data_IF_810474752309
#
_entry.id   IF_810474752309
#
_cell.length_a   1.000
_cell.length_b   1.000
_cell.length_c   1.000
_cell.angle_alpha   90.00
_cell.angle_beta   90.00
_cell.angle_gamma   90.00
#
_symmetry.space_group_name_H-M   'P 1'
#
loop_
_entity.id
_entity.type
_entity.pdbx_description
1 polymer ?
#
# COMPACT_ATOMS: atom_id res chain seq x y z
N UNK A 1 23.07 -53.91 8.56
CA UNK A 1 22.42 -53.02 7.97
C UNK A 1 21.81 -51.85 9.46
N UNK A 2 21.10 -52.16 10.27
CA UNK A 2 20.98 -51.48 11.29
C UNK A 2 21.27 -50.25 11.93
N UNK A 3 23.01 -50.72 11.94
CA UNK A 3 23.68 -49.92 12.86
C UNK A 3 24.21 -48.33 12.13
N UNK A 4 23.99 -48.86 10.77
CA UNK A 4 24.89 -47.45 10.38
C UNK A 4 23.51 -46.20 9.96
N UNK A 5 22.47 -47.46 10.39
CA UNK A 5 20.78 -46.59 10.37
C UNK A 5 20.98 -45.27 11.15
N UNK A 6 21.16 -45.76 12.21
CA UNK A 6 20.78 -45.00 13.77
C UNK A 6 21.97 -43.79 13.93
N UNK A 7 23.32 -43.42 13.09
CA UNK A 7 24.15 -42.60 12.97
C UNK A 7 23.43 -41.90 12.23
N UNK A 8 22.70 -41.55 11.05
CA UNK A 8 22.01 -40.58 10.27
C UNK A 8 20.49 -40.13 10.86
N UNK A 9 19.90 -40.96 11.44
CA UNK A 9 19.14 -40.21 12.00
C UNK A 9 19.16 -38.94 13.25
N UNK A 10 20.05 -38.79 14.17
CA UNK A 10 20.11 -37.48 15.13
C UNK A 10 20.89 -36.16 13.83
N UNK A 11 22.20 -36.95 12.84
CA UNK A 11 22.30 -35.75 11.96
C UNK A 11 21.29 -35.30 10.77
N UNK A 12 20.41 -35.98 10.31
CA UNK A 12 19.05 -35.16 9.76
C UNK A 12 17.99 -34.84 10.80
N UNK A 13 17.99 -34.86 11.81
CA UNK A 13 17.20 -33.95 12.86
C UNK A 13 17.76 -32.61 13.40
N UNK A 14 19.20 -32.83 13.01
CA UNK A 14 19.96 -31.79 13.26
C UNK A 14 20.12 -30.54 12.11
N UNK A 15 19.90 -31.58 11.14
CA UNK A 15 19.87 -30.99 9.71
C UNK A 15 18.60 -30.15 9.44
N UNK A 16 17.40 -30.42 9.69
CA UNK A 16 15.89 -29.85 9.95
C UNK A 16 15.79 -28.98 11.24
N UNK A 17 16.33 -28.60 12.28
CA UNK A 17 16.47 -28.38 13.02
C UNK A 17 17.11 -27.02 12.81
N UNK A 18 18.25 -27.08 12.08
CA UNK A 18 18.98 -25.69 11.33
C UNK A 18 17.82 -25.29 10.77
N UNK A 19 17.38 -25.97 9.67
CA UNK A 19 16.57 -24.97 8.66
C UNK A 19 15.36 -24.42 8.63
N UNK A 20 14.61 -25.11 10.31
CA UNK A 20 13.50 -24.82 10.56
C UNK A 20 14.14 -23.51 11.08
N UNK A 21 15.20 -23.39 11.76
CA UNK A 21 15.97 -22.75 12.74
C UNK A 21 16.05 -21.13 11.87
N UNK A 22 16.85 -21.17 10.77
CA UNK A 22 17.20 -20.41 9.51
C UNK A 22 15.54 -19.85 8.93
N UNK A 23 14.90 -20.84 8.77
CA UNK A 23 13.27 -20.60 8.08
C UNK A 23 12.56 -19.26 9.44
N UNK A 24 12.66 -19.84 10.76
CA UNK A 24 12.14 -19.11 11.49
C UNK A 24 12.56 -17.82 12.21
N UNK A 25 14.37 -17.95 12.20
CA UNK A 25 15.53 -17.03 11.87
C UNK A 25 14.73 -15.57 10.91
N UNK A 26 14.38 -16.53 9.73
CA UNK A 26 14.19 -15.42 8.84
C UNK A 26 12.62 -15.01 9.03
N UNK A 27 12.08 -15.32 9.54
CA UNK A 27 10.49 -14.96 9.94
C UNK A 27 10.11 -13.96 11.24
N UNK A 28 11.28 -14.56 12.04
CA UNK A 28 10.97 -14.02 13.50
C UNK A 28 11.96 -12.38 13.40
N UNK A 29 13.26 -12.45 12.37
CA UNK A 29 14.06 -11.62 12.32
C UNK A 29 13.37 -11.25 10.63
N UNK A 30 12.24 -10.93 10.72
CA UNK A 30 11.80 -10.41 9.09
C UNK A 30 12.67 -8.37 9.93
N UNK A 31 13.62 -8.45 9.71
CA UNK A 31 14.41 -7.06 9.73
C UNK A 31 13.10 -6.02 9.99
N UNK A 32 13.10 -5.36 10.91
CA UNK A 32 12.51 -4.16 11.22
C UNK A 32 13.41 -3.38 10.56
N UNK A 33 12.77 -3.07 9.36
CA UNK A 33 13.08 -1.89 8.24
C UNK A 33 14.10 -0.96 9.02
N UNK A 34 15.08 -0.98 9.08
CA UNK A 34 16.00 0.11 9.99
C UNK A 34 15.11 1.32 9.19
N UNK A 35 14.76 2.19 10.14
CA UNK A 35 14.42 3.44 9.69
C UNK A 35 15.36 4.33 9.33
N UNK A 36 16.18 5.51 8.66
CA UNK A 36 17.28 6.21 9.12
C UNK A 36 17.00 7.34 9.72
N UNK A 37 17.97 7.32 10.34
CA UNK A 37 17.39 8.75 11.56
C UNK A 37 17.04 9.68 10.38
N UNK A 38 16.32 10.90 10.73
CA UNK A 38 15.72 11.81 10.30
C UNK A 38 16.81 12.53 9.10
N UNK A 39 17.78 13.11 10.00
CA UNK A 39 19.03 13.84 9.76
C UNK A 39 19.45 12.95 8.44
N UNK A 40 20.21 11.83 8.41
CA UNK A 40 20.33 10.94 7.27
C UNK A 40 19.26 10.89 6.40
N UNK A 41 18.00 10.57 6.17
CA UNK A 41 17.08 10.54 5.30
C UNK A 41 16.63 12.32 4.74
N UNK A 42 16.84 13.21 5.59
CA UNK A 42 16.99 14.28 4.76
C UNK A 42 18.12 14.99 3.79
N UNK A 43 19.94 14.21 4.49
CA UNK A 43 20.72 14.20 3.89
C UNK A 43 20.80 13.56 2.40
N UNK A 44 19.92 12.35 2.18
CA UNK A 44 19.66 11.53 1.10
C UNK A 44 18.68 12.04 0.06
N UNK A 45 18.16 12.86 0.83
CA UNK A 45 16.92 14.33 -0.33
C UNK A 45 17.70 14.80 -1.10
N UNK A 46 18.90 15.26 -1.20
CA UNK A 46 20.27 16.22 -1.89
C UNK A 46 19.43 17.31 -2.24
N UNK A 47 18.45 17.86 -3.18
CA UNK A 47 18.14 18.67 -3.69
C UNK A 47 16.60 19.19 -3.19
N UNK A 48 15.87 18.34 -3.00
CA UNK A 48 14.61 18.31 -2.74
C UNK A 48 14.60 18.39 -1.00
N UNK A 49 15.20 17.91 -0.16
CA UNK A 49 15.71 18.72 1.55
C UNK A 49 15.21 19.39 1.81
N UNK A 50 14.80 20.65 0.90
CA UNK A 50 13.96 21.75 1.48
C UNK A 50 12.54 21.91 1.26
N UNK A 51 11.64 20.72 0.35
CA UNK A 51 10.37 20.13 0.21
C UNK A 51 10.33 19.56 1.81
N UNK A 52 11.16 18.66 1.94
CA UNK A 52 10.75 17.81 3.24
C UNK A 52 10.55 18.56 4.69
N UNK A 53 12.35 19.54 4.35
CA UNK A 53 11.62 20.81 5.74
C UNK A 53 10.81 21.33 6.15
N UNK A 54 10.11 22.01 4.88
CA UNK A 54 8.96 22.98 4.72
C UNK A 54 7.99 22.25 5.45
N UNK A 55 7.53 20.65 5.56
CA UNK A 55 6.40 19.61 6.19
C UNK A 55 6.76 19.57 7.64
N UNK A 56 8.23 19.56 7.88
CA UNK A 56 8.75 19.63 9.21
C UNK A 56 8.15 20.90 9.81
N UNK A 57 8.67 22.17 9.48
CA UNK A 57 8.50 23.43 9.92
C UNK A 57 7.03 23.14 9.96
N UNK A 58 6.25 23.20 8.99
CA UNK A 58 4.95 23.64 9.15
C UNK A 58 4.07 22.90 10.14
N UNK A 59 4.21 21.03 10.31
CA UNK A 59 3.75 20.71 12.08
C UNK A 59 4.81 21.50 12.88
N UNK A 60 5.99 21.84 13.16
CA UNK A 60 6.47 21.86 14.40
C UNK A 60 5.90 23.08 14.89
N UNK A 61 5.41 24.22 14.26
CA UNK A 61 4.63 25.50 14.62
C UNK A 61 3.97 25.15 15.99
N UNK A 62 2.87 24.73 15.55
CA UNK A 62 1.25 24.50 16.33
C UNK A 62 1.81 22.92 17.20
N UNK A 63 1.78 23.22 19.12
CA UNK A 63 1.92 22.38 19.51
C UNK A 63 1.01 21.14 19.47
N UNK A 64 -0.39 21.41 19.23
CA UNK A 64 -1.32 20.84 18.87
C UNK A 64 -1.10 19.29 17.65
N UNK A 65 -0.10 19.71 16.43
CA UNK A 65 -0.08 18.86 15.49
C UNK A 65 1.57 18.45 16.05
N UNK A 66 1.84 18.07 17.38
CA UNK A 66 3.04 17.19 17.76
C UNK A 66 2.61 15.68 17.02
N UNK A 67 1.79 15.12 17.04
CA UNK A 67 1.28 14.03 16.92
C UNK A 67 1.64 14.12 15.12
N UNK A 68 1.26 15.05 14.27
CA UNK A 68 1.50 14.68 13.18
C UNK A 68 2.52 15.22 12.35
N UNK A 69 3.59 16.04 13.13
CA UNK A 69 5.49 16.08 13.08
C UNK A 69 5.94 14.43 12.97
N UNK A 70 5.10 13.79 14.43
CA UNK A 70 6.18 12.65 14.66
C UNK A 70 6.30 12.13 13.62
N UNK A 71 4.78 11.80 13.04
CA UNK A 71 4.55 11.13 11.30
C UNK A 71 4.88 11.88 10.34
N UNK A 72 5.06 13.07 10.44
CA UNK A 72 6.19 13.65 9.32
C UNK A 72 7.58 12.54 9.45
N UNK A 73 8.20 13.08 10.82
CA UNK A 73 9.55 12.18 10.72
C UNK A 73 9.22 10.76 10.43
N UNK A 74 8.26 9.95 10.46
CA UNK A 74 8.21 8.35 10.27
C UNK A 74 8.15 8.20 9.06
N UNK A 75 7.26 9.22 8.13
CA UNK A 75 7.29 8.99 6.68
C UNK A 75 8.52 9.41 5.86
N UNK A 76 9.08 10.66 6.37
CA UNK A 76 10.82 10.98 5.73
C UNK A 76 12.12 9.81 6.15
N UNK A 77 11.72 9.36 7.14
CA UNK A 77 12.86 8.76 7.66
C UNK A 77 12.46 7.15 7.01
N UNK A 78 11.52 6.90 6.63
CA UNK A 78 11.12 5.21 5.61
C UNK A 78 11.49 5.84 3.96
N UNK A 79 11.15 6.71 3.64
CA UNK A 79 11.11 7.44 2.42
C UNK A 79 12.45 7.48 1.42
N UNK A 80 13.94 6.95 1.78
CA UNK A 80 14.74 6.96 1.19
C UNK A 80 14.36 5.11 0.27
N UNK A 81 13.79 4.36 1.34
CA UNK A 81 13.54 2.99 0.46
C UNK A 81 12.66 2.85 -0.47
N UNK A 82 11.59 4.15 -0.46
CA UNK A 82 10.53 4.06 -1.59
C UNK A 82 11.00 4.46 -3.00
N UNK A 83 10.69 3.72 -4.25
CA UNK A 83 10.37 4.16 -5.57
C UNK A 83 8.84 4.31 -6.00
N UNK A 84 9.03 5.14 -7.02
CA UNK A 84 7.73 4.72 -8.13
C UNK A 84 8.00 4.90 -9.36
N UNK A 85 7.10 4.38 -10.07
CA UNK A 85 6.78 4.14 -11.48
C UNK A 85 6.79 5.84 -11.81
N UNK A 86 7.68 6.26 -13.26
CA UNK A 86 6.86 7.31 -13.40
C UNK A 86 7.51 7.36 -15.07
N UNK A 87 6.88 8.48 -15.82
CA UNK A 87 7.49 8.43 -17.23
C UNK A 87 6.14 8.53 -18.32
N UNK A 88 6.82 8.94 -19.62
CA UNK A 88 5.29 8.79 -20.81
C UNK A 88 4.77 7.35 -21.01
N UNK A 89 5.47 6.33 -20.75
CA UNK A 89 4.93 4.87 -20.56
C UNK A 89 3.75 4.27 -19.80
N UNK A 90 3.20 5.14 -18.64
CA UNK A 90 2.38 5.34 -17.63
C UNK A 90 1.27 5.58 -18.44
N UNK A 91 1.14 6.49 -19.63
CA UNK A 91 0.04 6.78 -20.68
C UNK A 91 -0.28 5.54 -21.17
N UNK A 92 0.51 4.69 -22.01
CA UNK A 92 0.08 3.14 -22.47
C UNK A 92 -0.23 2.86 -21.40
N UNK A 93 0.09 2.35 -20.35
CA UNK A 93 -0.79 1.48 -19.13
C UNK A 93 -2.30 1.93 -18.75
N UNK A 94 -1.83 3.29 -19.00
CA UNK A 94 -3.49 3.83 -18.90
C UNK A 94 -4.23 3.25 -19.76
N UNK A 95 -3.93 3.67 -21.16
CA UNK A 95 -4.86 3.32 -22.37
C UNK A 95 -4.90 1.68 -21.92
N UNK A 96 -4.00 0.64 -22.00
CA UNK A 96 -3.98 -0.98 -21.96
C UNK A 96 -5.27 -1.24 -20.63
N UNK A 97 -5.60 -1.09 -19.77
CA UNK A 97 -6.39 -0.78 -18.45
C UNK A 97 -7.27 -0.10 -19.10
N UNK A 98 -8.20 0.96 -19.36
CA UNK A 98 -9.09 1.45 -20.27
C UNK A 98 -9.44 0.23 -21.36
N UNK A 99 -8.72 -0.30 -21.98
CA UNK A 99 -8.82 -0.69 -23.10
C UNK A 99 -9.68 -2.40 -22.39
N UNK A 100 -8.80 -2.63 -21.55
CA UNK A 100 -9.31 -4.36 -21.60
C UNK A 100 -10.74 -3.86 -20.32
N UNK A 101 -10.83 -3.18 -19.66
CA UNK A 101 -12.32 -3.26 -19.38
C UNK A 101 -13.72 -3.17 -20.24
N UNK A 102 -13.33 -3.10 -21.30
CA UNK A 102 -14.50 -2.98 -22.72
C UNK A 102 -14.30 -4.39 -23.57
N UNK A 103 -13.34 -5.19 -23.02
CA UNK A 103 -12.86 -6.72 -23.76
C UNK A 103 -13.23 -7.97 -22.75
N UNK A 104 -14.27 -7.95 -22.40
CA UNK A 104 -14.92 -9.01 -21.62
C UNK A 104 -15.31 -10.24 -22.67
N UNK A 105 -15.26 -10.98 -21.64
CA UNK A 105 -15.48 -12.92 -22.11
C UNK A 105 -14.11 -12.98 -24.07
N UNK A 106 -13.00 -12.67 -23.13
CA UNK A 106 -12.20 -13.39 -23.91
C UNK A 106 -11.12 -14.03 -23.28
N UNK A 107 -10.12 -15.31 -24.12
CA UNK A 107 -9.32 -15.42 -23.37
C UNK A 107 -8.08 -14.94 -23.09
N UNK A 108 -7.47 -15.52 -22.13
CA UNK A 108 -5.88 -15.05 -22.06
C UNK A 108 -5.04 -15.40 -23.03
N UNK A 109 -5.35 -15.64 -24.18
CA UNK A 109 -4.16 -16.23 -24.86
C UNK A 109 -4.92 -14.76 -26.18
N UNK A 110 -6.23 -14.84 -26.38
CA UNK A 110 -6.60 -13.41 -27.07
C UNK A 110 -6.60 -12.06 -26.61
N UNK A 111 -6.90 -11.88 -25.32
CA UNK A 111 -6.15 -10.69 -24.94
C UNK A 111 -4.77 -10.27 -25.18
N UNK A 112 -4.05 -11.50 -25.10
CA UNK A 112 -2.61 -11.04 -25.18
C UNK A 112 -2.11 -10.44 -26.84
N UNK A 113 -2.81 -11.42 -27.25
CA UNK A 113 -1.99 -11.55 -28.69
C UNK A 113 -3.16 -9.94 -28.95
N UNK A 114 -4.05 -9.55 -28.64
CA UNK A 114 -4.87 -8.32 -28.94
C UNK A 114 -3.97 -7.42 -28.85
N UNK A 115 -3.34 -7.25 -27.27
CA UNK A 115 -3.05 -6.36 -27.07
C UNK A 115 -1.12 -5.96 -27.19
N UNK A 116 -0.40 -7.18 -27.85
CA UNK A 116 0.79 -7.18 -28.57
C UNK A 116 0.43 -6.55 -29.94
N UNK A 117 -0.70 -6.64 -30.54
CA UNK A 117 -1.44 -6.05 -31.72
C UNK A 117 -1.44 -4.46 -31.75
N UNK A 118 -2.22 -3.91 -30.49
CA UNK A 118 -2.94 -2.45 -30.32
C UNK A 118 -1.69 -1.70 -29.85
N UNK A 119 -0.81 -2.31 -28.51
CA UNK A 119 0.09 -1.38 -28.21
C UNK A 119 1.49 -2.01 -28.54
N UNK A 120 1.46 -2.85 -29.18
CA UNK A 120 3.52 -3.23 -29.48
C UNK A 120 3.46 -4.01 -28.09
N UNK A 121 5.18 -3.77 -28.14
CA UNK A 121 6.08 -3.85 -26.61
C UNK A 121 6.16 -3.15 -25.90
N UNK A 122 5.51 -3.17 -24.73
CA UNK A 122 4.94 -2.02 -23.35
C UNK A 122 6.67 -2.57 -22.86
N UNK A 123 6.82 -1.07 -22.41
CA UNK A 123 8.30 -0.47 -22.30
C UNK A 123 8.05 -0.49 -20.48
N UNK A 124 8.83 -1.01 -19.84
CA UNK A 124 8.77 -0.75 -18.35
C UNK A 124 8.86 1.11 -17.91
N UNK A 125 8.12 1.63 -17.40
CA UNK A 125 8.55 2.72 -16.74
C UNK A 125 9.80 2.96 -16.36
N UNK A 126 9.88 4.46 -16.43
CA UNK A 126 11.13 4.98 -15.48
C UNK A 126 10.65 4.91 -14.02
N UNK A 127 12.13 4.67 -12.98
CA UNK A 127 12.13 4.46 -11.73
C UNK A 127 12.92 5.62 -10.93
N UNK A 128 12.38 6.49 -10.06
CA UNK A 128 12.50 7.17 -9.51
C UNK A 128 12.11 7.14 -8.01
N UNK A 129 13.40 7.87 -7.02
CA UNK A 129 13.21 7.77 -6.19
C UNK A 129 11.85 8.66 -4.74
N UNK A 130 11.42 9.11 -4.26
CA UNK A 130 10.25 9.44 -3.69
C UNK A 130 11.35 10.75 -3.03
N UNK A 131 12.26 10.08 -2.31
CA UNK A 131 12.76 11.59 -1.60
C UNK A 131 13.59 12.18 -2.04
N UNK A 132 13.51 12.09 -3.17
CA UNK A 132 14.78 12.77 -4.57
C UNK A 132 13.01 13.99 -5.10
N UNK A 133 12.34 13.61 -4.66
CA UNK A 133 10.62 14.79 -6.31
C UNK A 133 9.70 14.44 -4.87
N UNK A 134 9.42 14.01 -3.29
CA UNK A 134 8.30 14.23 -3.06
C UNK A 134 8.06 16.12 -2.47
N UNK A 135 6.84 15.86 -3.03
CA UNK A 135 6.38 17.28 -2.99
C UNK A 135 5.60 17.97 -1.45
N UNK A 136 5.98 19.24 -0.40
CA UNK A 136 5.24 19.25 0.30
C UNK A 136 3.91 19.50 0.45
N UNK A 137 3.30 19.47 -0.44
CA UNK A 137 1.27 20.02 -0.36
C UNK A 137 1.22 18.57 -0.24
N UNK A 138 1.62 17.57 -0.94
CA UNK A 138 1.36 16.29 -1.19
C UNK A 138 1.74 15.45 0.27
N UNK A 139 2.59 15.60 0.78
CA UNK A 139 2.82 15.24 2.19
C UNK A 139 2.10 15.02 3.16
N UNK A 140 1.95 16.93 3.48
CA UNK A 140 1.09 17.41 4.27
C UNK A 140 -0.39 16.76 4.14
N UNK A 141 -0.89 16.65 2.73
CA UNK A 141 -2.44 16.13 2.27
C UNK A 141 -2.75 14.68 2.75
N UNK A 142 -1.92 13.96 2.62
CA UNK A 142 -1.56 12.59 2.85
C UNK A 142 -1.41 12.13 4.37
N UNK A 143 -0.96 13.51 5.12
CA UNK A 143 -0.59 13.53 6.83
C UNK A 143 -2.40 13.49 7.26
N UNK A 144 -2.34 14.89 6.90
CA UNK A 144 -4.16 15.34 7.20
C UNK A 144 -5.23 14.41 6.96
N UNK A 145 -5.16 13.65 5.71
CA UNK A 145 -6.08 12.58 5.22
C UNK A 145 -5.90 11.54 6.12
N UNK A 146 -4.81 11.25 6.68
CA UNK A 146 -4.26 9.99 7.43
C UNK A 146 -5.21 10.32 9.10
N UNK A 147 -4.72 11.09 9.20
CA UNK A 147 -5.30 11.99 10.70
C UNK A 147 -6.79 11.86 10.80
N UNK A 148 -7.06 12.77 9.48
CA UNK A 148 -9.05 12.93 9.49
C UNK A 148 -9.50 11.36 9.82
N UNK A 149 -9.27 10.58 9.09
CA UNK A 149 -9.88 9.26 9.36
C UNK A 149 -9.70 8.35 10.31
N UNK A 150 -8.21 8.41 10.93
CA UNK A 150 -8.20 8.19 12.73
C UNK A 150 -8.64 8.67 13.27
N UNK A 151 -9.05 9.89 13.44
CA UNK A 151 -9.34 10.76 14.77
C UNK A 151 -11.16 10.50 14.80
N UNK A 152 -11.34 10.83 13.33
CA UNK A 152 -12.77 10.52 13.31
C UNK A 152 -14.06 9.70 13.61
N UNK A 153 -13.14 8.24 12.56
CA UNK A 153 -13.79 6.81 12.87
C UNK A 153 -13.73 6.53 14.01
N UNK A 154 -14.98 5.83 14.83
CA UNK A 154 -15.07 5.37 15.91
C UNK A 154 -13.85 4.38 15.89
N UNK A 155 -13.81 3.20 15.15
CA UNK A 155 -12.83 2.28 15.32
C UNK A 155 -11.45 2.77 15.47
N UNK A 156 -10.86 4.35 15.24
CA UNK A 156 -9.90 4.35 15.23
C UNK A 156 -9.43 5.04 16.67
N UNK A 157 -9.91 4.86 18.09
CA UNK A 157 -10.20 5.37 18.90
C UNK A 157 -9.05 3.67 19.95
N UNK A 158 -9.04 2.79 19.18
CA UNK A 158 -8.85 1.33 19.18
C UNK A 158 -7.13 1.01 18.58
N UNK A 159 -6.64 1.83 17.90
CA UNK A 159 -5.49 2.26 16.94
C UNK A 159 -4.69 2.80 17.86
N UNK A 160 -3.36 2.37 17.86
CA UNK A 160 -2.10 3.05 18.77
C UNK A 160 -1.48 3.69 17.70
N UNK A 161 -0.85 4.37 17.93
CA UNK A 161 0.17 5.82 17.06
C UNK A 161 1.39 4.90 16.55
N UNK A 162 1.41 4.18 17.06
CA UNK A 162 2.40 2.83 16.11
C UNK A 162 1.78 2.19 15.11
N UNK A 163 0.67 1.54 15.28
CA UNK A 163 -0.47 1.11 14.30
C UNK A 163 -0.78 1.63 13.67
N UNK A 164 -1.47 3.47 13.40
CA UNK A 164 -1.13 4.09 12.77
C UNK A 164 -0.04 4.90 11.73
N UNK A 165 1.18 4.84 12.62
CA UNK A 165 1.86 5.07 11.32
C UNK A 165 2.62 3.98 10.83
N UNK A 166 2.24 2.56 10.84
CA UNK A 166 2.90 1.20 10.00
C UNK A 166 1.54 1.21 8.86
N UNK A 167 0.43 1.28 9.38
CA UNK A 167 -0.69 0.15 8.65
C UNK A 167 -1.97 1.65 8.36
N UNK A 168 -1.98 2.83 8.23
CA UNK A 168 -2.83 3.78 8.08
C UNK A 168 -2.26 4.78 7.68
N UNK A 169 -0.87 5.47 8.19
CA UNK A 169 -0.27 6.49 7.58
C UNK A 169 0.52 6.50 6.33
N UNK A 170 1.04 5.60 5.47
CA UNK A 170 1.67 5.28 4.36
C UNK A 170 0.95 6.02 3.25
N UNK A 171 1.57 6.54 2.24
CA UNK A 171 0.76 7.04 1.20
C UNK A 171 0.93 6.30 0.00
N UNK A 172 2.06 5.63 0.26
CA UNK A 172 1.85 4.24 -1.06
C UNK A 172 1.42 2.96 -0.46
N UNK A 173 1.71 1.87 -1.43
CA UNK A 173 1.44 0.22 -1.22
C UNK A 173 2.99 -0.09 -2.05
N UNK A 174 3.36 -0.18 -2.68
CA UNK A 174 4.42 -0.38 -3.44
C UNK A 174 4.84 0.82 -4.22
N UNK A 175 5.36 0.47 -5.93
CA UNK A 175 6.08 1.61 -6.90
C UNK A 175 5.06 2.02 -7.70
N UNK A 176 3.60 2.55 -7.27
CA UNK A 176 3.05 3.10 -8.17
C UNK A 176 3.01 4.69 -7.95
N UNK A 177 2.35 5.17 -9.23
CA UNK A 177 2.34 6.56 -9.18
C UNK A 177 1.91 7.21 -8.09
N UNK A 178 2.12 8.89 -7.35
CA UNK A 178 1.55 9.24 -6.12
C UNK A 178 0.58 10.00 -6.67
N UNK A 179 -0.49 9.57 -6.14
CA UNK A 179 -1.84 10.33 -6.50
C UNK A 179 -2.92 10.24 -4.99
N UNK A 180 -3.57 11.44 -4.73
CA UNK A 180 -4.36 12.29 -3.84
C UNK A 180 -5.71 11.03 -3.51
N UNK A 181 -5.10 9.78 -3.59
CA UNK A 181 -6.34 8.77 -3.59
C UNK A 181 -7.24 8.85 -2.54
N UNK A 182 -6.67 8.92 -1.18
CA UNK A 182 -7.20 9.11 0.24
C UNK A 182 -8.25 9.80 0.26
N UNK A 183 -8.41 11.26 -0.44
CA UNK A 183 -9.60 11.83 -0.40
C UNK A 183 -11.00 12.09 -1.53
N UNK A 184 -10.13 10.73 -2.81
CA UNK A 184 -11.18 10.46 -3.58
C UNK A 184 -11.85 8.77 -3.21
N UNK A 185 -10.96 8.01 -2.24
CA UNK A 185 -11.48 7.18 -1.66
C UNK A 185 -12.90 7.26 -0.58
N UNK A 186 -12.35 7.75 -0.07
CA UNK A 186 -13.09 8.66 1.36
C UNK A 186 -14.53 9.26 0.90
N UNK A 187 -14.01 9.99 -0.26
CA UNK A 187 -16.08 10.71 -0.64
C UNK A 187 -16.50 9.63 -1.59
N UNK A 188 -15.82 8.71 -2.05
CA UNK A 188 -16.84 7.63 -2.93
C UNK A 188 -17.17 6.86 -2.07
N UNK A 189 -16.60 6.22 -0.75
CA UNK A 189 -17.13 4.74 -0.10
C UNK A 189 -17.48 5.22 1.36
N UNK A 190 -16.98 6.22 2.13
CA UNK A 190 -17.45 6.40 2.99
C UNK A 190 -19.25 6.58 3.86
N UNK A 191 -19.85 7.08 3.01
CA UNK A 191 -20.99 6.67 3.18
C UNK A 191 -21.54 5.43 3.41
N UNK A 192 -20.90 4.10 2.96
CA UNK A 192 -21.03 2.59 3.43
C UNK A 192 -21.10 2.44 4.59
N UNK A 193 -20.59 3.14 5.65
CA UNK A 193 -20.05 2.69 6.83
C UNK A 193 -20.99 3.90 7.68
N UNK A 194 -22.09 4.59 7.58
CA UNK A 194 -22.78 5.15 8.10
C UNK A 194 -24.04 4.71 9.11
N UNK A 195 -24.32 3.15 8.74
CA UNK A 195 -25.09 2.53 9.63
C UNK A 195 -24.43 1.79 10.59
N UNK A 196 -23.33 1.28 10.07
CA UNK A 196 -22.10 1.17 10.84
C UNK A 196 -22.17 1.60 12.45
N UNK A 197 -22.01 3.04 11.87
CA UNK A 197 -21.62 4.45 13.03
C UNK A 197 -22.71 4.11 13.89
N UNK A 198 -23.73 4.31 13.12
CA UNK A 198 -25.33 4.60 14.22
C UNK A 198 -25.80 3.14 14.69
N UNK A 199 -24.85 2.10 14.66
CA UNK A 199 -25.37 1.05 14.96
C UNK A 199 -25.18 1.01 16.59
N UNK A 200 -25.94 0.21 17.69
CA UNK A 200 -26.05 -0.50 18.74
C UNK A 200 -25.77 -1.57 19.21
N UNK A 201 -25.74 -2.31 18.17
CA UNK A 201 -25.61 -3.64 18.20
C UNK A 201 -24.11 -4.72 17.49
N UNK A 202 -23.41 -3.52 16.91
CA UNK A 202 -22.41 -4.31 16.56
C UNK A 202 -21.03 -2.94 17.44
N UNK A 203 -20.05 -3.66 17.64
CA UNK A 203 -19.28 -3.19 17.78
C UNK A 203 -18.08 -2.14 17.04
N UNK A 204 -19.02 -0.65 16.83
CA UNK A 204 -18.30 0.20 15.96
C UNK A 204 -16.77 0.58 16.22
N UNK A 205 -16.33 0.30 17.59
CA UNK A 205 -15.00 0.94 17.71
C UNK A 205 -13.56 -0.26 17.38
N UNK A 206 -14.54 -1.60 16.65
CA UNK A 206 -13.52 -2.50 16.47
C UNK A 206 -12.90 -1.99 14.75
N UNK A 207 -11.62 -2.02 14.20
CA UNK A 207 -11.68 -2.09 13.48
C UNK A 207 -11.65 -3.30 12.14
N UNK A 208 -11.95 -3.94 12.89
CA UNK A 208 -11.90 -5.56 12.20
C UNK A 208 -13.46 -6.26 11.52
N UNK A 209 -15.02 -5.35 12.77
CA UNK A 209 -15.81 -5.15 12.46
C UNK A 209 -16.13 -4.14 11.13
N UNK A 210 -15.38 -3.09 11.56
CA UNK A 210 -15.48 -2.40 10.32
C UNK A 210 -15.08 -2.48 9.18
N UNK A 211 -14.24 -3.28 8.97
CA UNK A 211 -13.59 -4.47 7.73
C UNK A 211 -14.49 -5.11 7.02
N UNK A 212 -15.33 -5.91 7.88
CA UNK A 212 -16.09 -6.88 7.81
C UNK A 212 -17.71 -6.24 7.25
N UNK A 213 -17.66 -5.20 7.74
CA UNK A 213 -19.12 -4.68 7.24
C UNK A 213 -19.17 -3.87 5.94
N UNK A 214 -17.86 -2.71 5.80
CA UNK A 214 -17.70 -2.33 4.28
C UNK A 214 -17.69 -3.49 3.73
N UNK A 215 -16.69 -4.77 3.44
CA UNK A 215 -16.50 -5.68 2.98
C UNK A 215 -17.87 -6.20 2.27
N UNK A 216 -19.08 -6.61 3.60
CA UNK A 216 -20.32 -7.17 2.47
C UNK A 216 -20.74 -5.91 1.93
N UNK A 217 -20.52 -4.99 1.77
CA UNK A 217 -21.44 -3.16 1.07
C UNK A 217 -20.73 -3.39 0.09
N UNK A 218 -19.67 -3.23 -0.08
CA UNK A 218 -19.02 -2.82 -1.49
C UNK A 218 -19.67 -3.74 -2.80
N UNK A 219 -19.94 -2.42 -3.55
CA UNK A 219 -20.62 -3.12 -4.76
C UNK A 219 -20.03 -3.34 -5.73
N UNK A 220 -20.53 -4.53 -6.50
CA UNK A 220 -19.79 -5.16 -7.56
C UNK A 220 -18.20 -6.07 -7.44
N UNK A 221 -18.44 -6.97 -6.03
CA UNK A 221 -17.16 -7.91 -5.68
C UNK A 221 -16.78 -8.39 -6.77
N UNK A 222 -17.75 -8.96 -7.58
CA UNK A 222 -17.48 -9.80 -8.98
C UNK A 222 -16.50 -9.28 -10.11
N UNK A 223 -16.33 -8.23 -10.26
CA UNK A 223 -16.03 -7.58 -11.71
C UNK A 223 -14.52 -7.15 -11.56
N UNK A 224 -13.99 -7.73 -10.72
CA UNK A 224 -12.69 -7.33 -10.54
C UNK A 224 -11.58 -8.23 -11.36
N UNK A 225 -11.86 -9.32 -11.89
CA UNK A 225 -10.90 -10.26 -12.15
C UNK A 225 -10.83 -10.75 -14.19
N UNK A 226 -9.85 -10.61 -14.52
CA UNK A 226 -9.52 -10.82 -15.74
C UNK A 226 -8.14 -11.59 -15.24
N UNK A 227 -7.64 -12.69 -14.98
CA UNK A 227 -6.67 -13.35 -14.52
C UNK A 227 -4.94 -13.34 -15.37
N UNK A 228 -5.52 -11.83 -15.97
CA UNK A 228 -4.71 -11.76 -17.66
C UNK A 228 -4.04 -10.70 -17.14
N UNK A 229 -2.79 -10.34 -16.39
CA UNK A 229 -2.48 -9.01 -16.89
C UNK A 229 -0.81 -9.80 -17.37
N UNK A 230 -0.88 -9.36 -19.00
CA UNK A 230 0.41 -9.67 -19.91
C UNK A 230 1.65 -9.00 -19.28
N UNK A 231 1.50 -8.17 -18.39
CA UNK A 231 2.75 -7.58 -17.92
C UNK A 231 2.71 -7.50 -16.37
N UNK A 232 4.25 -8.12 -15.97
CA UNK A 232 4.29 -8.18 -14.63
C UNK A 232 5.46 -7.08 -14.21
N UNK A 233 4.84 -5.70 -14.08
CA UNK A 233 5.65 -4.87 -13.51
C UNK A 233 4.60 -4.44 -12.13
N UNK A 234 5.20 -3.55 -11.73
CA UNK A 234 5.04 -3.29 -10.47
C UNK A 234 3.33 -2.72 -10.00
N UNK A 235 2.80 -2.42 -8.81
CA UNK A 235 1.59 -1.86 -8.07
C UNK A 235 0.89 -0.59 -9.17
N UNK A 236 -0.13 -0.71 -9.81
CA UNK A 236 -0.45 0.08 -10.77
C UNK A 236 -0.73 1.35 -10.43
N UNK A 237 -1.41 1.21 -9.25
CA UNK A 237 -1.67 2.47 -8.62
C UNK A 237 -3.26 2.77 -8.57
N UNK A 238 -3.98 3.41 -7.36
CA UNK A 238 -5.60 3.76 -7.41
C UNK A 238 -6.24 4.51 -8.46
N UNK A 239 -5.36 4.92 -9.55
CA UNK A 239 -6.02 5.56 -10.89
C UNK A 239 -6.30 4.46 -11.38
N UNK A 240 -5.63 3.32 -11.68
CA UNK A 240 -5.62 2.33 -12.33
C UNK A 240 -6.83 1.27 -12.33
N UNK A 241 -6.89 1.02 -10.59
CA UNK A 241 -7.87 0.08 -9.81
C UNK A 241 -8.72 0.37 -10.41
N UNK A 242 -9.41 1.85 -10.25
CA UNK A 242 -10.68 2.18 -10.61
C UNK A 242 -11.13 1.23 -11.89
N UNK A 243 -10.69 0.74 -12.44
CA UNK A 243 -11.26 0.09 -14.02
C UNK A 243 -11.29 -1.35 -13.63
N UNK A 244 -11.59 -1.48 -12.42
CA UNK A 244 -11.73 -2.90 -11.88
C UNK A 244 -11.48 -4.40 -12.52
N UNK A 245 -10.04 -4.32 -13.25
CA UNK A 245 -9.57 -5.00 -14.05
C UNK A 245 -8.32 -5.36 -13.27
N UNK A 246 -7.84 -6.70 -13.39
CA UNK A 246 -6.42 -6.90 -12.77
C UNK A 246 -6.52 -8.32 -12.17
N UNK A 247 -5.55 -8.90 -11.45
CA UNK A 247 -4.99 -9.58 -10.70
C UNK A 247 -5.54 -9.98 -9.57
N UNK A 248 -5.10 -10.44 -8.40
CA UNK A 248 -5.17 -10.61 -7.47
C UNK A 248 -4.42 -9.45 -6.24
N UNK A 249 -3.14 -8.84 -7.13
CA UNK A 249 -2.63 -8.07 -6.75
C UNK A 249 -3.32 -6.59 -6.32
N UNK A 250 -3.85 -6.31 -7.33
CA UNK A 250 -4.97 -4.93 -7.99
C UNK A 250 -5.83 -5.28 -7.21
N UNK A 251 -6.46 -6.37 -6.59
CA UNK A 251 -7.58 -6.11 -5.52
C UNK A 251 -7.10 -5.83 -4.36
N UNK A 252 -5.91 -6.82 -4.07
CA UNK A 252 -5.58 -6.36 -2.66
C UNK A 252 -4.83 -5.00 -2.81
N UNK A 253 -4.19 -4.49 -3.58
CA UNK A 253 -4.34 -2.80 -3.62
C UNK A 253 -5.44 -1.99 -3.53
N UNK A 254 -6.60 -2.46 -4.07
CA UNK A 254 -7.55 -1.80 -4.19
C UNK A 254 -8.28 -2.00 -2.53
N UNK A 255 -8.11 -2.98 -1.81
CA UNK A 255 -8.60 -2.76 -0.33
C UNK A 255 -7.84 -2.63 0.07
N UNK A 256 -6.17 -2.55 0.19
CA UNK A 256 -5.73 -1.57 0.68
C UNK A 256 -5.41 -0.33 0.72
N UNK A 257 -5.86 0.38 -0.34
CA UNK A 257 -6.75 2.03 -0.53
C UNK A 257 -8.05 2.40 0.19
N UNK A 258 -8.70 1.40 -0.61
CA UNK A 258 -10.56 1.58 1.06
C UNK A 258 -9.66 1.42 1.95
N UNK A 259 -9.59 0.80 2.78
CA UNK A 259 -9.45 0.63 3.90
C UNK A 259 -8.77 1.45 4.88
N UNK A 260 -6.98 1.85 4.34
CA UNK A 260 -6.34 3.09 4.78
C UNK A 260 -7.40 4.47 4.48
N UNK A 261 -7.85 4.68 3.37
CA UNK A 261 -9.15 5.97 3.69
C UNK A 261 -10.01 5.50 4.37
N UNK A 262 -10.53 4.61 4.86
CA UNK A 262 -11.47 4.74 5.90
C UNK A 262 -10.90 4.43 7.03
N UNK A 263 -9.94 4.96 7.69
CA UNK A 263 -9.14 4.92 8.82
C UNK A 263 -9.26 3.03 9.42
N UNK A 264 -9.41 1.69 8.23
CA UNK A 264 -9.01 1.02 8.63
C UNK A 264 -7.49 0.38 9.18
N UNK A 265 -6.72 -0.07 9.27
CA UNK A 265 -5.34 -0.27 9.62
C UNK A 265 -4.97 -1.42 8.05
N UNK A 266 -4.43 -1.57 7.46
CA UNK A 266 -4.34 -2.52 6.62
C UNK A 266 -2.97 -2.33 5.95
N UNK A 267 -2.20 -3.80 5.36
CA UNK A 267 -0.80 -4.13 4.88
C UNK A 267 -1.10 -4.85 4.01
#
# INVERSE_FOLDING_TARGET
MLKKLCIYIPSILVLLFVLEWQYARKYLFYEKKTMLPLEVALQAAGGNKKELQKVLHYYKKNPIDSLKYKAACFLIENMPFYIYSSGEQLENYKSYYAWLKVRKGKTAQQVSDSVKKVFGAMKEPKKKRDIMEMDSAYLCHNIDWAFKVWQEQPWGKNISFETFCEYLLPYRIGDEPLTYWREIYYKKYNSLLDSLRMSDTLDKEDPLVAARYLMARLPDKKTFFTSITPFSFGHIGPEFVQYKVGSCRELADFEIYLFRALGIPCA
#
